data_IF_604410980118
#
_entry.id   IF_604410980118
#
_cell.length_a   1.000
_cell.length_b   1.000
_cell.length_c   1.000
_cell.angle_alpha   90.00
_cell.angle_beta   90.00
_cell.angle_gamma   90.00
#
_symmetry.space_group_name_H-M   'P 1'
#
loop_
_entity.id
_entity.type
_entity.pdbx_description
1 polymer ?
#
# COMPACT_ATOMS: atom_id res chain seq x y z
N UNK A 1 -7.11 -14.25 14.01
CA UNK A 1 -5.93 -15.58 14.68
C UNK A 1 -6.60 -16.16 15.42
N UNK A 2 -7.79 -15.99 16.35
CA UNK A 2 -8.99 -16.77 17.00
C UNK A 2 -9.18 -17.92 16.08
N UNK A 3 -9.84 -16.99 15.08
CA UNK A 3 -10.80 -18.28 14.20
C UNK A 3 -9.55 -19.32 13.20
N UNK A 4 -8.22 -18.80 12.93
CA UNK A 4 -7.55 -19.92 12.51
C UNK A 4 -7.07 -20.66 13.96
N UNK A 5 -7.08 -20.39 14.52
CA UNK A 5 -7.03 -21.10 15.51
C UNK A 5 -8.13 -22.27 16.12
N UNK A 6 -9.57 -21.63 16.28
CA UNK A 6 -10.91 -22.01 16.22
C UNK A 6 -10.70 -23.69 14.95
N UNK A 7 -10.07 -23.26 13.64
CA UNK A 7 -9.91 -24.25 12.59
C UNK A 7 -8.65 -25.52 13.06
N UNK A 8 -8.10 -25.37 13.77
CA UNK A 8 -7.01 -26.24 14.18
C UNK A 8 -5.47 -25.58 13.61
N UNK A 9 -5.21 -24.68 13.06
CA UNK A 9 -4.28 -23.97 12.62
C UNK A 9 -3.37 -23.44 14.04
N UNK A 10 -2.91 -24.29 14.85
CA UNK A 10 -1.95 -23.74 16.20
C UNK A 10 -1.07 -23.18 16.18
N UNK A 11 -0.10 -23.70 14.87
CA UNK A 11 0.62 -22.95 14.55
C UNK A 11 0.77 -21.21 13.93
N UNK A 12 -0.90 -20.91 13.60
CA UNK A 12 -0.77 -19.92 13.42
C UNK A 12 -0.23 -18.30 14.68
N UNK A 13 0.44 -17.40 13.97
CA UNK A 13 0.83 -16.91 14.89
C UNK A 13 0.60 -14.89 14.65
N UNK A 14 0.97 -13.86 15.77
CA UNK A 14 1.19 -12.83 14.87
C UNK A 14 3.02 -12.06 15.11
N UNK A 15 3.01 -11.35 14.38
CA UNK A 15 4.36 -10.99 13.63
C UNK A 15 4.49 -9.79 14.90
N UNK A 16 6.11 -9.17 14.73
CA UNK A 16 6.16 -8.01 14.95
C UNK A 16 5.38 -6.32 13.96
N UNK A 17 5.05 -6.62 12.81
CA UNK A 17 4.40 -5.61 12.48
C UNK A 17 2.74 -5.72 12.58
N UNK A 18 2.53 -7.19 12.68
CA UNK A 18 1.04 -7.08 13.04
C UNK A 18 0.21 -7.88 12.41
N UNK A 19 1.11 -8.53 11.18
CA UNK A 19 0.47 -9.63 10.27
C UNK A 19 0.13 -10.88 10.71
N UNK A 20 -0.96 -11.94 10.87
CA UNK A 20 -1.03 -13.17 10.81
C UNK A 20 -0.97 -13.86 10.10
N UNK A 21 0.49 -14.79 10.36
CA UNK A 21 1.20 -15.92 9.66
C UNK A 21 0.65 -16.99 10.46
N UNK A 22 0.04 -17.74 9.11
CA UNK A 22 -0.19 -19.35 9.42
C UNK A 22 0.98 -20.37 8.27
N UNK A 23 2.35 -21.12 9.07
CA UNK A 23 2.79 -21.89 8.04
C UNK A 23 2.44 -23.28 8.45
N UNK A 24 1.99 -23.72 7.28
CA UNK A 24 0.91 -24.70 6.88
C UNK A 24 1.79 -25.97 6.38
N UNK A 25 2.46 -26.98 6.95
CA UNK A 25 2.65 -28.25 6.73
C UNK A 25 4.01 -28.31 6.14
N UNK A 26 5.05 -26.96 6.57
CA UNK A 26 6.16 -26.68 6.03
C UNK A 26 7.54 -27.77 6.56
N UNK A 27 7.98 -28.34 6.16
CA UNK A 27 9.06 -29.36 6.41
C UNK A 27 10.39 -28.50 6.97
N UNK A 28 11.71 -28.76 7.59
CA UNK A 28 12.85 -27.78 7.63
C UNK A 28 13.92 -27.82 6.57
N UNK A 29 13.98 -26.53 6.03
CA UNK A 29 14.63 -26.08 5.08
C UNK A 29 14.11 -26.53 3.67
N UNK A 30 12.81 -27.13 3.90
CA UNK A 30 11.69 -26.29 2.45
C UNK A 30 11.19 -25.17 2.01
N UNK A 31 11.03 -24.71 0.85
CA UNK A 31 10.74 -23.31 0.12
C UNK A 31 9.40 -23.55 0.09
N UNK A 32 9.07 -22.74 0.54
CA UNK A 32 7.50 -22.48 0.61
C UNK A 32 6.42 -21.37 -0.53
N UNK A 33 5.51 -21.59 -0.87
CA UNK A 33 4.93 -21.10 -1.63
C UNK A 33 4.15 -19.92 -0.30
N UNK A 34 3.84 -19.02 -0.51
CA UNK A 34 3.88 -17.73 0.43
C UNK A 34 2.09 -17.14 -0.43
N UNK A 35 1.07 -17.49 0.30
CA UNK A 35 -0.44 -16.46 -0.22
C UNK A 35 -0.78 -15.43 0.99
N UNK A 36 -0.85 -14.53 0.17
CA UNK A 36 -0.37 -13.18 1.30
C UNK A 36 -2.53 -12.17 0.79
N UNK A 37 -3.01 -12.26 1.48
CA UNK A 37 -3.48 -10.64 1.34
C UNK A 37 -3.85 -9.74 2.56
N UNK A 38 -4.15 -8.39 2.37
CA UNK A 38 -3.95 -7.55 3.39
C UNK A 38 -5.45 -7.59 3.85
N UNK A 39 -5.08 -6.95 5.65
CA UNK A 39 -6.11 -6.82 6.16
C UNK A 39 -6.47 -5.58 6.52
N UNK A 40 -5.66 -4.53 6.25
CA UNK A 40 -5.61 -3.61 6.32
C UNK A 40 -6.73 -2.51 5.61
N UNK A 41 -7.41 -1.16 5.83
CA UNK A 41 -8.42 -0.49 4.77
C UNK A 41 -8.20 0.81 4.71
N UNK A 42 -8.50 1.59 4.25
CA UNK A 42 -8.61 3.16 3.86
C UNK A 42 -9.55 3.77 4.43
N UNK A 43 -10.27 2.97 5.01
CA UNK A 43 -11.88 3.82 5.73
C UNK A 43 -11.12 3.78 7.43
N UNK A 44 -10.28 4.81 7.97
CA UNK A 44 -10.45 4.73 8.85
C UNK A 44 -10.97 5.12 9.74
N UNK A 45 -12.04 6.07 9.64
CA UNK A 45 -12.89 6.96 10.28
C UNK A 45 -14.33 5.65 10.79
N UNK A 46 -14.42 4.62 9.90
CA UNK A 46 -15.57 4.01 10.34
C UNK A 46 -15.42 2.93 11.41
N UNK A 47 -16.50 3.54 12.44
CA UNK A 47 -16.20 2.35 13.64
C UNK A 47 -16.94 1.23 13.02
N UNK A 48 -18.05 1.24 12.63
CA UNK A 48 -19.20 -0.03 12.30
C UNK A 48 -18.92 0.05 10.49
N UNK A 49 -18.85 -1.07 10.30
CA UNK A 49 -18.65 -1.18 8.79
C UNK A 49 -20.16 -1.39 8.66
N UNK A 50 -20.64 -0.52 7.74
CA UNK A 50 -22.18 -0.50 7.28
C UNK A 50 -22.89 -2.06 5.98
N UNK A 51 -23.00 -2.84 6.47
CA UNK A 51 -23.27 -4.47 5.52
C UNK A 51 -24.47 -4.42 4.87
N UNK A 52 -25.03 -4.57 3.45
CA UNK A 52 -25.66 -4.62 3.09
C UNK A 52 -26.14 -5.88 2.44
N UNK A 53 -26.96 -6.58 2.61
CA UNK A 53 -27.17 -7.44 1.87
C UNK A 53 -28.64 -8.06 1.08
N UNK A 54 -28.38 -8.09 -0.29
CA UNK A 54 -29.80 -7.94 -1.19
C UNK A 54 -29.36 -9.56 -1.91
N UNK A 55 -30.09 -10.57 -1.63
CA UNK A 55 -30.03 -11.68 -2.12
C UNK A 55 -28.79 -12.28 -2.09
N UNK A 56 -27.85 -13.23 -2.85
CA UNK A 56 -26.28 -13.38 -2.92
C UNK A 56 -25.40 -12.23 -2.86
N UNK A 57 -25.91 -10.39 -2.82
CA UNK A 57 -24.91 -9.79 -3.16
C UNK A 57 -24.66 -8.80 -1.72
N UNK A 58 -23.43 -9.16 -1.43
CA UNK A 58 -22.56 -8.47 -0.16
C UNK A 58 -22.10 -7.26 -0.70
N UNK A 59 -22.80 -6.28 -0.03
CA UNK A 59 -22.18 -4.80 -0.22
C UNK A 59 -21.31 -3.86 1.01
N UNK A 60 -20.32 -3.35 1.31
CA UNK A 60 -19.57 -2.88 2.83
C UNK A 60 -18.60 -1.84 2.28
N UNK A 61 -18.31 -1.25 2.71
CA UNK A 61 -16.57 -1.08 2.56
C UNK A 61 -15.68 -1.83 2.75
N UNK A 62 -14.53 -2.03 1.82
CA UNK A 62 -13.38 -2.73 2.02
C UNK A 62 -13.85 -4.18 1.76
N UNK A 63 -15.73 -4.48 1.57
CA UNK A 63 -15.88 -5.75 1.15
C UNK A 63 -15.05 -6.47 -0.52
N UNK A 64 -14.21 -5.76 -1.27
CA UNK A 64 -13.84 -6.14 -2.64
C UNK A 64 -12.34 -6.25 -2.02
N UNK A 65 -11.88 -5.19 -1.57
CA UNK A 65 -10.71 -4.46 -1.23
C UNK A 65 -10.25 -4.68 0.33
N UNK A 66 -10.07 -5.76 0.82
CA UNK A 66 -9.70 -6.79 0.54
C UNK A 66 -10.07 -7.89 1.46
N UNK A 67 -11.63 -7.73 2.01
CA UNK A 67 -12.35 -8.81 2.07
C UNK A 67 -12.67 -10.02 2.20
N UNK A 68 -12.81 -9.78 0.43
CA UNK A 68 -13.36 -10.98 -0.25
C UNK A 68 -12.04 -12.33 0.08
N UNK A 69 -10.79 -11.67 -0.43
CA UNK A 69 -9.70 -12.60 -0.64
C UNK A 69 -9.15 -12.68 0.89
N UNK A 70 -9.33 -12.41 2.03
CA UNK A 70 -8.78 -12.70 3.15
C UNK A 70 -9.97 -14.19 3.37
N UNK A 71 -11.42 -13.93 2.88
CA UNK A 71 -12.43 -14.47 3.30
C UNK A 71 -11.92 -16.13 2.41
N UNK A 72 -11.42 -15.76 0.76
CA UNK A 72 -11.00 -16.88 0.44
C UNK A 72 -9.91 -17.96 0.64
N UNK A 73 -8.79 -17.13 1.24
CA UNK A 73 -7.42 -17.50 1.74
C UNK A 73 -8.28 -18.63 3.08
N UNK A 74 -9.09 -18.08 3.66
CA UNK A 74 -9.49 -18.72 5.59
C UNK A 74 -10.30 -19.97 5.08
N UNK A 75 -10.89 -19.95 3.96
CA UNK A 75 -11.84 -20.66 3.14
C UNK A 75 -10.85 -21.78 2.58
N UNK A 76 -9.96 -21.59 1.74
CA UNK A 76 -8.60 -22.94 1.69
C UNK A 76 -8.01 -23.27 2.58
N UNK A 77 -8.13 -22.60 3.58
CA UNK A 77 -7.24 -23.08 4.88
C UNK A 77 -8.37 -23.98 5.43
N UNK A 78 -9.48 -23.94 5.59
CA UNK A 78 -10.23 -24.37 6.33
C UNK A 78 -10.94 -26.27 5.15
N UNK A 79 -10.83 -25.93 4.60
CA UNK A 79 -10.29 -26.92 3.39
C UNK A 79 -9.94 -27.76 3.55
N UNK A 80 -8.33 -27.66 3.96
CA UNK A 80 -7.40 -28.32 4.36
C UNK A 80 -7.73 -29.44 5.70
N UNK A 81 -8.18 -28.53 6.86
CA UNK A 81 -8.75 -29.41 7.65
C UNK A 81 -9.99 -29.96 7.51
N UNK A 82 -11.22 -29.54 7.04
CA UNK A 82 -11.88 -30.58 6.30
C UNK A 82 -11.90 -31.71 5.80
N UNK A 83 -10.91 -31.78 4.65
CA UNK A 83 -11.16 -32.50 4.24
C UNK A 83 -9.55 -33.46 3.65
N UNK A 84 -8.63 -33.00 4.91
CA UNK A 84 -7.24 -33.72 5.20
C UNK A 84 -6.44 -33.67 4.39
N UNK A 85 -6.92 -32.47 3.01
CA UNK A 85 -5.67 -32.24 2.42
C UNK A 85 -4.23 -31.98 3.08
N UNK A 86 -3.00 -32.64 1.90
CA UNK A 86 -1.81 -32.05 2.25
C UNK A 86 -1.66 -31.96 0.75
N UNK A 87 -1.06 -30.23 1.16
CA UNK A 87 -0.23 -29.53 0.22
C UNK A 87 1.11 -30.27 -0.13
N UNK A 88 1.12 -30.34 -1.69
CA UNK A 88 2.51 -31.15 -2.01
C UNK A 88 3.79 -30.46 -1.80
N UNK A 89 4.06 -29.02 -1.28
CA UNK A 89 4.92 -28.24 -0.40
C UNK A 89 4.30 -27.54 0.33
N UNK A 90 5.33 -26.74 1.47
CA UNK A 90 5.09 -26.23 2.59
C UNK A 90 4.33 -24.87 1.82
N UNK A 91 2.96 -24.42 2.36
CA UNK A 91 2.34 -23.15 2.18
C UNK A 91 2.65 -22.21 3.64
N UNK A 92 2.82 -20.50 3.64
CA UNK A 92 2.86 -19.67 4.38
C UNK A 92 1.84 -19.20 3.78
N UNK A 93 0.77 -18.63 4.71
CA UNK A 93 -0.36 -17.82 4.41
C UNK A 93 -0.02 -16.62 5.00
N UNK A 94 -0.05 -15.39 4.63
CA UNK A 94 0.18 -14.10 5.37
C UNK A 94 -1.19 -13.50 5.40
N UNK A 95 -1.76 -13.01 6.46
CA UNK A 95 -2.88 -11.73 6.35
C UNK A 95 -2.08 -10.32 6.46
N UNK A 96 -1.70 -9.71 5.74
CA UNK A 96 -0.59 -8.75 6.34
C UNK A 96 -1.21 -7.36 6.10
N UNK A 97 -0.32 -6.43 6.73
CA UNK A 97 -0.84 -5.45 7.35
C UNK A 97 -0.46 -3.66 6.70
N UNK A 98 -0.93 -2.89 6.36
CA UNK A 98 -0.14 -1.28 5.65
C UNK A 98 0.57 -1.71 4.27
N UNK A 99 -0.57 -2.42 3.52
CA UNK A 99 -1.35 -2.52 2.29
C UNK A 99 -1.38 -0.60 1.78
N UNK A 100 -2.16 -0.47 2.22
CA UNK A 100 -3.03 0.76 1.92
C UNK A 100 -2.04 2.47 2.22
N UNK A 101 -2.71 2.85 1.22
CA UNK A 101 -2.30 4.45 1.63
C UNK A 101 -0.64 4.64 1.68
N UNK A 102 -0.55 4.88 3.32
CA UNK A 102 1.21 5.17 3.32
C UNK A 102 1.84 4.70 4.24
N UNK A 103 0.28 3.40 4.51
CA UNK A 103 1.33 1.77 4.57
C UNK A 103 2.89 0.83 4.59
N UNK A 104 3.30 1.52 3.38
CA UNK A 104 4.30 1.61 2.61
C UNK A 104 4.93 -0.16 2.58
N UNK A 105 3.65 -1.16 2.45
CA UNK A 105 3.62 -2.51 2.65
C UNK A 105 4.32 -3.20 4.24
N UNK A 106 4.26 -2.26 5.12
CA UNK A 106 5.16 -3.02 6.20
C UNK A 106 4.83 -4.05 7.00
N UNK A 107 4.36 -4.28 6.10
CA UNK A 107 3.31 -5.95 6.61
C UNK A 107 4.41 -7.05 5.63
N UNK A 108 4.05 -6.55 4.25
CA UNK A 108 5.24 -7.70 3.50
C UNK A 108 6.56 -7.84 3.61
N UNK A 109 7.36 -6.02 3.99
CA UNK A 109 8.37 -5.92 4.50
C UNK A 109 8.98 -7.01 5.39
N UNK A 110 8.34 -6.77 6.40
CA UNK A 110 8.61 -7.75 7.93
C UNK A 110 8.69 -9.29 7.42
N UNK A 111 7.49 -10.07 6.56
CA UNK A 111 7.26 -11.06 5.85
C UNK A 111 8.75 -11.55 5.13
N UNK A 112 8.98 -10.58 4.21
CA UNK A 112 10.20 -10.84 3.45
C UNK A 112 11.58 -10.50 4.12
N UNK A 113 11.83 -9.69 5.16
CA UNK A 113 12.48 -9.88 6.59
C UNK A 113 12.85 -11.38 6.55
N UNK A 114 12.00 -12.24 7.21
CA UNK A 114 12.13 -13.10 8.35
C UNK A 114 11.78 -14.51 7.39
N UNK A 115 11.37 -14.78 6.13
CA UNK A 115 11.12 -15.32 5.05
C UNK A 115 11.59 -15.74 3.95
N UNK A 116 11.88 -14.24 3.10
CA UNK A 116 12.53 -14.31 2.09
C UNK A 116 13.02 -15.62 1.24
N UNK A 117 14.43 -16.25 2.35
CA UNK A 117 15.52 -17.24 1.41
C UNK A 117 14.87 -18.26 1.64
N UNK A 118 13.65 -18.22 2.19
CA UNK A 118 12.43 -19.96 2.27
C UNK A 118 11.23 -19.20 0.88
N UNK A 119 10.95 -18.30 0.50
CA UNK A 119 9.82 -18.52 -0.23
C UNK A 119 10.58 -18.84 -1.73
N UNK A 120 9.48 -19.40 -1.89
CA UNK A 120 10.20 -19.97 -3.87
C UNK A 120 8.72 -18.81 -4.28
N UNK A 121 7.82 -18.57 -3.87
CA UNK A 121 6.86 -17.53 -4.87
C UNK A 121 5.79 -17.12 -4.29
N UNK A 122 5.14 -16.00 -4.42
CA UNK A 122 4.63 -15.43 -3.93
C UNK A 122 2.97 -15.00 -4.71
N UNK A 123 2.34 -15.49 -4.08
CA UNK A 123 0.99 -15.40 -4.61
C UNK A 123 0.08 -13.79 -3.71
N UNK A 124 -0.28 -12.78 -4.09
CA UNK A 124 -1.14 -11.77 -3.61
C UNK A 124 -2.95 -11.88 -4.46
N UNK A 125 -3.00 -12.35 -3.16
CA UNK A 125 -4.53 -12.23 -3.71
C UNK A 125 -5.37 -10.75 -3.52
N UNK A 126 -5.73 -10.40 -4.55
CA UNK A 126 -6.61 -8.71 -4.10
C UNK A 126 -7.23 -8.30 -5.67
N UNK A 127 -8.29 -7.87 -4.90
CA UNK A 127 -9.57 -7.07 -5.64
C UNK A 127 -10.40 -7.84 -7.04
N UNK A 128 -9.72 -8.26 -7.71
CA UNK A 128 -10.98 -9.13 -8.58
C UNK A 128 -10.03 -10.72 -9.18
N UNK A 129 -11.04 -11.84 -9.38
CA UNK A 129 -10.58 -13.06 -9.31
C UNK A 129 -10.56 -13.36 -10.66
N UNK A 130 -10.35 -12.40 -11.29
CA UNK A 130 -10.83 -13.02 -13.20
C UNK A 130 -9.74 -12.58 -13.84
N UNK A 131 -8.11 -11.83 -13.08
CA UNK A 131 -7.31 -11.46 -14.06
C UNK A 131 -5.85 -11.76 -12.68
N UNK A 132 -4.96 -11.99 -13.37
CA UNK A 132 -3.25 -12.38 -13.08
C UNK A 132 -2.67 -11.39 -13.53
N UNK A 133 -2.09 -11.03 -12.74
CA UNK A 133 -1.28 -9.61 -12.80
C UNK A 133 0.65 -10.11 -12.48
N UNK A 134 0.90 -10.43 -13.53
CA UNK A 134 2.89 -10.88 -13.47
C UNK A 134 3.59 -9.92 -13.34
N UNK A 135 3.44 -8.85 -13.90
CA UNK A 135 4.34 -7.76 -13.99
C UNK A 135 3.84 -6.51 -12.19
N UNK A 136 4.75 -6.58 -11.14
CA UNK A 136 4.67 -5.43 -10.21
C UNK A 136 5.01 -4.49 -10.40
N UNK A 137 3.99 -3.34 -10.01
CA UNK A 137 4.52 -2.09 -10.22
C UNK A 137 5.38 -1.63 -9.22
N UNK A 138 6.36 -1.07 -9.27
CA UNK A 138 7.13 -0.12 -7.66
C UNK A 138 6.68 0.79 -7.93
N UNK A 139 7.08 1.32 -6.71
CA UNK A 139 6.32 2.60 -6.30
C UNK A 139 7.28 3.23 -4.93
N UNK A 140 7.07 4.71 -5.22
CA UNK A 140 8.09 5.94 -4.27
C UNK A 140 6.99 7.19 -4.04
N UNK A 141 6.54 7.30 -2.62
CA UNK A 141 5.88 8.32 -2.24
C UNK A 141 5.93 9.03 -1.43
N UNK A 142 5.59 10.76 -1.45
CA UNK A 142 6.71 10.94 -0.64
C UNK A 142 5.24 12.31 -0.50
N UNK A 143 5.63 12.80 1.03
CA UNK A 143 5.46 14.09 1.77
C UNK A 143 6.43 15.09 1.22
N UNK A 144 6.13 16.20 0.71
CA UNK A 144 6.54 17.21 0.76
C UNK A 144 6.06 18.13 1.09
N UNK A 145 6.91 19.53 2.14
CA UNK A 145 6.20 20.45 2.91
C UNK A 145 7.05 21.74 2.91
N UNK A 146 6.63 22.74 2.00
CA UNK A 146 7.36 23.93 1.89
C UNK A 146 6.80 24.77 3.03
N UNK A 147 8.06 25.44 3.41
CA UNK A 147 7.82 26.77 4.39
C UNK A 147 8.69 27.72 3.94
N UNK A 148 7.98 29.02 4.50
CA UNK A 148 8.56 30.37 3.61
C UNK A 148 8.00 31.13 5.00
N UNK A 149 8.79 32.18 5.23
CA UNK A 149 8.71 33.55 6.06
C UNK A 149 7.21 33.72 7.19
N UNK A 150 5.78 34.16 5.78
CA UNK A 150 4.43 34.00 5.97
C UNK A 150 4.82 36.05 5.93
N UNK A 151 3.30 36.32 6.25
CA UNK A 151 3.69 37.56 6.64
C UNK A 151 1.98 38.13 6.14
N UNK A 152 1.47 39.64 6.31
CA UNK A 152 0.47 40.01 5.53
C UNK A 152 0.20 40.60 4.23
N UNK A 153 -0.64 39.96 3.55
CA UNK A 153 -0.45 40.24 1.95
C UNK A 153 -0.09 41.13 1.69
N UNK A 154 -0.62 42.58 2.18
CA UNK A 154 -0.34 43.96 1.50
C UNK A 154 1.07 44.38 2.48
N UNK A 155 1.01 44.28 3.73
CA UNK A 155 2.35 44.87 4.17
C UNK A 155 3.54 43.89 4.01
N UNK A 156 3.73 42.94 3.60
CA UNK A 156 5.22 42.20 3.38
C UNK A 156 4.66 41.62 2.13
N UNK A 157 4.14 42.73 1.22
CA UNK A 157 4.25 41.71 -0.58
C UNK A 157 5.65 41.66 -0.77
N UNK A 158 5.35 40.27 -1.63
CA UNK A 158 7.23 40.21 -2.08
C UNK A 158 8.09 39.31 -1.55
N UNK A 159 7.17 38.76 -0.03
CA UNK A 159 8.22 37.73 0.14
C UNK A 159 7.55 36.36 -0.05
N UNK A 160 8.27 35.63 0.14
CA UNK A 160 8.33 34.18 -0.22
C UNK A 160 6.60 33.39 0.14
N UNK A 161 6.35 32.99 -0.43
CA UNK A 161 4.97 32.58 -0.09
C UNK A 161 5.01 30.93 -0.24
N UNK A 162 4.69 29.86 0.42
CA UNK A 162 4.58 28.74 0.31
C UNK A 162 3.68 28.15 -0.15
N UNK A 163 2.23 28.61 -0.68
CA UNK A 163 1.28 28.30 -1.75
C UNK A 163 1.85 28.46 -3.29
N UNK A 164 2.61 29.70 -3.31
CA UNK A 164 2.99 29.85 -5.11
C UNK A 164 4.52 28.64 -5.10
N UNK A 165 5.60 28.50 -4.12
CA UNK A 165 6.38 27.48 -3.95
C UNK A 165 6.24 26.42 -4.86
N UNK A 166 4.55 25.90 -3.26
CA UNK A 166 4.20 24.34 -4.15
C UNK A 166 4.28 24.47 -5.29
N UNK A 167 2.69 25.32 -5.99
CA UNK A 167 2.48 24.94 -7.55
C UNK A 167 3.63 25.45 -8.19
N UNK A 168 4.80 25.97 -7.96
CA UNK A 168 6.05 26.06 -9.14
C UNK A 168 6.47 24.63 -9.24
N UNK A 169 6.47 24.14 -7.74
CA UNK A 169 7.07 22.73 -7.50
C UNK A 169 6.22 21.24 -8.43
N UNK A 170 5.09 21.71 -8.14
CA UNK A 170 3.95 20.81 -9.18
C UNK A 170 3.96 21.19 -10.38
N UNK A 171 4.02 21.88 -10.51
CA UNK A 171 3.92 22.32 -12.30
C UNK A 171 5.51 21.95 -13.08
N UNK A 172 6.61 21.59 -12.36
CA UNK A 172 7.64 21.86 -12.65
C UNK A 172 7.88 19.92 -13.01
N UNK A 173 6.98 19.56 -11.98
CA UNK A 173 7.11 17.52 -11.70
C UNK A 173 5.85 17.45 -13.23
N UNK A 174 4.41 18.48 -13.44
CA UNK A 174 3.91 18.29 -14.33
C UNK A 174 4.77 18.28 -15.54
N UNK A 175 5.68 18.96 -15.65
CA UNK A 175 6.33 19.17 -17.05
C UNK A 175 7.38 17.70 -17.05
N UNK A 176 7.32 16.86 -16.43
CA UNK A 176 8.22 15.78 -16.80
C UNK A 176 7.90 15.05 -17.83
N UNK A 177 8.66 14.23 -19.14
CA UNK A 177 8.47 13.57 -19.49
C UNK A 177 8.37 11.92 -19.70
N UNK A 178 7.57 10.97 -19.38
CA UNK A 178 7.73 9.97 -18.88
C UNK A 178 7.71 8.73 -19.64
N UNK A 179 7.94 7.49 -20.30
CA UNK A 179 8.27 6.13 -20.93
C UNK A 179 6.53 6.51 -20.76
N UNK A 180 6.03 5.71 -21.69
CA UNK A 180 4.32 4.93 -21.68
C UNK A 180 4.77 3.55 -21.16
N UNK A 181 6.16 2.70 -22.30
CA UNK A 181 6.54 1.37 -22.05
C UNK A 181 7.94 1.70 -21.89
N UNK A 182 8.43 0.85 -20.44
CA UNK A 182 7.08 0.53 -19.46
C UNK A 182 6.70 1.86 -19.17
N UNK A 183 5.16 0.91 -18.82
CA UNK A 183 4.83 2.12 -18.12
C UNK A 183 5.17 3.03 -16.75
N UNK A 184 5.29 4.36 -16.66
CA UNK A 184 5.49 5.04 -15.78
C UNK A 184 5.05 5.99 -15.44
N UNK A 185 4.58 6.44 -14.07
CA UNK A 185 3.97 7.52 -13.94
C UNK A 185 3.84 8.16 -12.27
N UNK A 186 3.10 9.50 -12.24
CA UNK A 186 3.66 10.20 -11.44
C UNK A 186 2.20 11.22 -10.80
N UNK A 187 1.72 11.21 -9.69
CA UNK A 187 0.59 11.56 -9.33
C UNK A 187 0.54 12.65 -8.09
N UNK A 188 0.56 14.10 -7.77
CA UNK A 188 0.56 14.85 -6.97
C UNK A 188 -1.02 14.40 -6.46
N UNK A 189 -1.53 13.46 -5.64
CA UNK A 189 -2.61 13.35 -4.54
C UNK A 189 -3.45 13.74 -3.91
N UNK A 190 -2.71 15.00 -3.14
CA UNK A 190 -3.02 15.89 -1.91
C UNK A 190 -2.48 17.25 -2.10
N UNK A 191 -3.29 18.36 -1.89
CA UNK A 191 -2.23 19.68 -1.62
C UNK A 191 -3.26 20.43 -0.37
N UNK A 192 -2.16 20.77 0.62
CA UNK A 192 -2.85 22.01 1.62
C UNK A 192 -1.97 23.12 2.18
N UNK A 193 -3.18 24.03 2.36
CA UNK A 193 -1.91 25.05 2.65
C UNK A 193 -2.54 26.48 3.23
N UNK A 194 -1.40 27.81 3.47
CA UNK A 194 -2.56 28.86 4.01
C UNK A 194 -3.28 28.72 5.23
N UNK A 195 -3.67 30.27 5.99
CA UNK A 195 -4.56 29.95 6.89
C UNK A 195 -5.61 31.15 6.51
N UNK A 196 -5.39 31.92 6.32
CA UNK A 196 -6.40 33.30 5.93
C UNK A 196 -6.08 33.83 4.23
N UNK A 197 -7.31 34.50 3.91
CA UNK A 197 -6.45 34.83 2.52
C UNK A 197 -6.45 35.90 2.39
N UNK A 198 -6.05 36.96 3.81
CA UNK A 198 -4.69 38.23 3.33
C UNK A 198 -3.79 37.63 4.34
N UNK A 199 -3.13 36.82 4.38
CA UNK A 199 -1.94 36.31 4.72
C UNK A 199 -1.42 35.56 3.39
N UNK A 200 -0.02 35.91 3.67
CA UNK A 200 1.32 35.01 3.03
C UNK A 200 1.30 33.49 3.63
N UNK A 201 1.40 32.81 2.79
CA UNK A 201 0.96 31.41 3.36
C UNK A 201 2.55 30.99 4.01
N UNK A 202 2.67 30.33 4.82
CA UNK A 202 4.03 30.16 6.20
C UNK A 202 4.30 28.78 5.75
N UNK A 203 3.07 28.25 5.39
CA UNK A 203 3.49 26.20 5.05
C UNK A 203 2.50 26.08 4.19
N UNK A 204 2.77 25.17 3.34
CA UNK A 204 2.26 24.16 2.27
C UNK A 204 2.53 23.10 2.79
N UNK A 205 1.90 21.86 2.02
CA UNK A 205 2.04 20.64 1.92
C UNK A 205 1.19 19.98 0.64
N UNK A 206 2.29 18.69 0.14
CA UNK A 206 1.50 17.59 -1.04
C UNK A 206 1.80 16.59 -0.79
N UNK A 207 1.30 15.68 -1.76
CA UNK A 207 1.90 14.40 -1.89
C UNK A 207 2.19 14.05 -2.94
N UNK A 208 3.12 13.41 -2.96
CA UNK A 208 3.29 12.53 -4.42
C UNK A 208 3.44 10.97 -4.51
N UNK A 209 2.92 10.53 -5.62
CA UNK A 209 3.08 8.73 -5.93
C UNK A 209 3.69 9.06 -7.69
N UNK A 210 5.09 8.11 -7.24
CA UNK A 210 5.94 7.83 -8.49
C UNK A 210 5.15 6.46 -8.67
N UNK A 211 5.28 5.48 -9.65
CA UNK A 211 5.58 4.27 -9.94
C UNK A 211 6.15 4.31 -11.75
N UNK A 212 6.62 2.55 -11.64
CA UNK A 212 7.03 2.21 -12.79
C UNK A 212 6.87 0.70 -12.64
N UNK A 213 6.99 0.21 -13.94
CA UNK A 213 6.73 -1.65 -14.28
C UNK A 213 8.32 -1.80 -14.29
N UNK A 214 9.13 -0.31 -14.37
CA UNK A 214 10.68 -0.89 -14.23
C UNK A 214 11.43 -0.22 -13.60
N UNK A 215 12.68 -0.68 -12.54
CA UNK A 215 12.97 -0.06 -11.49
C UNK A 215 14.17 0.77 -11.98
N UNK A 216 14.97 0.56 -13.59
CA UNK A 216 15.34 1.67 -13.47
C UNK A 216 14.99 3.13 -13.80
N UNK A 217 13.32 3.16 -14.69
CA UNK A 217 12.74 4.13 -15.05
C UNK A 217 11.83 4.95 -13.49
N UNK A 218 11.92 3.93 -12.39
CA UNK A 218 11.65 4.51 -11.42
C UNK A 218 12.48 5.59 -10.85
N UNK A 219 13.53 5.11 -10.86
CA UNK A 219 14.88 5.17 -10.20
C UNK A 219 15.03 7.09 -10.84
N UNK A 220 15.37 6.88 -12.05
CA UNK A 220 15.29 8.17 -13.13
C UNK A 220 14.09 9.48 -12.58
N UNK A 221 13.22 8.66 -12.57
CA UNK A 221 12.06 9.67 -12.07
C UNK A 221 12.40 10.08 -10.67
N UNK A 222 12.43 9.25 -9.92
CA UNK A 222 13.00 9.47 -8.28
C UNK A 222 13.75 10.86 -8.55
N UNK A 223 15.13 10.68 -9.05
CA UNK A 223 16.19 11.61 -9.53
C UNK A 223 15.54 12.40 -10.16
N UNK A 224 14.83 12.55 -11.15
CA UNK A 224 14.20 13.80 -11.13
C UNK A 224 13.33 15.23 -10.30
N UNK A 225 12.35 14.09 -9.77
CA UNK A 225 11.68 14.81 -8.75
C UNK A 225 12.71 15.47 -7.60
N UNK A 226 13.38 14.72 -7.23
CA UNK A 226 14.70 14.88 -5.93
C UNK A 226 15.16 16.44 -6.83
N UNK A 227 15.87 16.08 -7.87
CA UNK A 227 15.87 17.88 -8.39
C UNK A 227 15.94 18.99 -8.51
N UNK A 228 14.08 18.49 -8.88
CA UNK A 228 13.04 19.64 -8.71
C UNK A 228 12.76 20.43 -7.30
N UNK A 229 12.62 19.38 -6.13
CA UNK A 229 12.68 19.22 -4.92
C UNK A 229 13.91 20.40 -4.48
N UNK A 230 14.80 20.38 -4.85
CA UNK A 230 16.35 20.69 -4.42
C UNK A 230 16.80 22.20 -5.16
N UNK A 231 15.99 22.50 -6.28
CA UNK A 231 16.55 23.73 -7.08
C UNK A 231 15.42 24.83 -6.76
#
# INVERSE_FOLDING_TARGET
LQYLHSLGASSAYRDEAGNILYPCHIKSGEKVALYTAHIDTVFKDLQEIPIHQTGHILSAPSCSDNSASIAGLLFIIKMFFDLQLMPPQGLLFAFDVGEEGLGNLKGMRQVMADWHDRISEVVAVDCTFDTFVTTAVGSRRYAVTVEAAGGHSWMHFGQSNAIAEAARLISRLYGLSVPSQPKTTYNVGTIAGGTTINSIAAKAKFTVDLRSENADELDKLDQAFHAIIKA
#
